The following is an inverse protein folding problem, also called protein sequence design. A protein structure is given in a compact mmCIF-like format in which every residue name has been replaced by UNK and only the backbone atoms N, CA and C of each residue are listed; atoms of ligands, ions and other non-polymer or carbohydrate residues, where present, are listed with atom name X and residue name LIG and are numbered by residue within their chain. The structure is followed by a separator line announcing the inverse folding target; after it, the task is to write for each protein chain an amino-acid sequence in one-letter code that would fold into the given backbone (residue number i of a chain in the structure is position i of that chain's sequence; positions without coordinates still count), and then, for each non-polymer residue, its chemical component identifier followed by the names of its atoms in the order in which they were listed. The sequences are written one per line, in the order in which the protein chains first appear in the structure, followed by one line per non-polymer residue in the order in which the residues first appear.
data_IF_636879344528
#
_entry.id   IF_636879344528
#
_cell.length_a   1.000
_cell.length_b   1.000
_cell.length_c   1.000
_cell.angle_alpha   90.00
_cell.angle_beta   90.00
_cell.angle_gamma   90.00
#
_symmetry.space_group_name_H-M   'P 1'
#
loop_
_entity.id
_entity.type
_entity.pdbx_description
1 polymer ?
#
# COMPACT_ATOMS: atom_id res chain seq x y z
N UNK A 1 4.21 -6.28 21.88
CA UNK A 1 3.09 -6.57 22.03
C UNK A 1 3.20 -7.67 20.68
N UNK A 2 2.32 -8.36 20.49
CA UNK A 2 1.92 -9.10 19.41
C UNK A 2 1.15 -8.58 18.76
N UNK A 3 0.97 -7.65 17.49
CA UNK A 3 0.40 -7.42 16.33
C UNK A 3 -0.34 -8.68 15.93
N UNK A 4 -1.88 -8.74 16.42
CA UNK A 4 -2.58 -9.80 15.94
C UNK A 4 -2.72 -10.32 14.51
N UNK A 5 -2.11 -11.31 14.21
CA UNK A 5 -1.90 -12.07 12.81
C UNK A 5 -3.07 -12.20 12.26
N UNK A 6 -3.90 -10.85 11.79
CA UNK A 6 -5.25 -10.80 11.32
C UNK A 6 -4.99 -11.14 9.57
N UNK A 7 -6.18 -12.52 9.16
CA UNK A 7 -6.51 -12.50 7.87
C UNK A 7 -7.31 -11.95 7.29
N UNK A 8 -7.12 -11.22 6.07
CA UNK A 8 -7.38 -10.57 5.06
C UNK A 8 -8.76 -10.93 5.09
N UNK A 9 -9.85 -10.13 4.63
CA UNK A 9 -11.40 -10.51 4.18
C UNK A 9 -11.14 -11.08 2.93
N UNK A 10 -11.27 -12.28 2.76
CA UNK A 10 -12.05 -13.45 1.59
C UNK A 10 -12.87 -12.93 0.66
N UNK A 11 -13.12 -13.60 -0.22
CA UNK A 11 -14.09 -14.17 -1.23
C UNK A 11 -15.36 -14.59 -0.47
N UNK A 12 -16.69 -13.95 -0.89
CA UNK A 12 -17.84 -13.56 -0.50
C UNK A 12 -17.95 -12.99 1.31
N UNK A 13 -17.05 -12.19 1.93
CA UNK A 13 -17.08 -11.23 2.70
C UNK A 13 -17.45 -9.73 2.23
N UNK A 14 -18.47 -9.40 2.49
CA UNK A 14 -18.67 -7.80 2.57
C UNK A 14 -17.56 -6.69 2.26
N UNK A 15 -17.45 -6.23 1.60
CA UNK A 15 -16.12 -4.67 1.59
C UNK A 15 -16.67 -4.05 2.43
N UNK A 16 -15.82 -3.89 3.26
CA UNK A 16 -16.04 -2.29 4.30
C UNK A 16 -16.20 -0.80 3.27
N UNK A 17 -17.14 -0.21 3.82
CA UNK A 17 -16.78 1.35 3.02
C UNK A 17 -16.01 2.00 3.29
N UNK A 18 -16.18 2.81 2.26
CA UNK A 18 -15.04 4.11 2.51
C UNK A 18 -15.00 5.77 1.98
N UNK A 19 -14.77 6.42 2.74
CA UNK A 19 -14.93 7.87 2.57
C UNK A 19 -13.64 8.87 2.26
N UNK A 20 -12.87 9.13 1.67
CA UNK A 20 -11.69 9.48 1.57
C UNK A 20 -11.04 11.03 0.64
N UNK A 21 -10.68 11.67 1.39
CA UNK A 21 -10.19 13.40 0.44
C UNK A 21 -9.43 11.88 -0.83
N UNK A 22 -9.88 13.10 -2.16
CA UNK A 22 -9.19 12.93 -3.50
C UNK A 22 -7.60 13.34 -3.22
N UNK A 23 -6.55 12.46 -3.72
CA UNK A 23 -4.86 12.76 -3.44
C UNK A 23 -5.61 14.01 -5.22
N UNK A 24 -5.74 14.08 -6.32
CA UNK A 24 -5.52 14.35 -7.17
C UNK A 24 -6.46 15.60 -7.58
N UNK A 25 -7.44 15.93 -6.94
CA UNK A 25 -8.52 16.67 -7.01
C UNK A 25 -8.91 17.11 -5.55
N UNK A 26 -9.84 18.54 -5.83
CA UNK A 26 -10.35 18.73 -5.02
C UNK A 26 -11.61 17.54 -4.13
N UNK A 27 -12.57 17.39 -3.30
CA UNK A 27 -13.18 16.78 -2.70
C UNK A 27 -13.05 15.21 -2.04
N UNK A 28 -13.99 14.03 -2.58
CA UNK A 28 -13.51 13.06 -1.67
C UNK A 28 -13.82 12.01 -2.77
N UNK A 29 -13.20 11.08 -2.12
CA UNK A 29 -13.87 9.68 -3.52
C UNK A 29 -14.91 8.51 -2.16
N UNK A 30 -15.86 7.55 -2.49
CA UNK A 30 -16.21 6.70 -1.97
C UNK A 30 -16.19 5.30 -2.67
N UNK A 31 -15.86 4.48 -2.11
CA UNK A 31 -15.93 3.32 -2.97
C UNK A 31 -17.51 2.90 -2.95
N UNK A 32 -18.75 3.11 -2.67
CA UNK A 32 -19.98 2.74 -3.15
C UNK A 32 -20.04 3.93 -4.47
N UNK A 33 -19.44 4.40 -4.69
CA UNK A 33 -19.11 5.52 -5.95
C UNK A 33 -18.75 4.57 -7.26
N UNK A 34 -17.64 4.33 -7.11
CA UNK A 34 -16.87 3.45 -8.26
C UNK A 34 -18.01 2.32 -8.41
N UNK A 35 -18.54 1.80 -7.26
CA UNK A 35 -19.15 0.29 -7.02
C UNK A 35 -20.41 0.13 -8.22
N UNK A 36 -21.00 1.76 -8.13
CA UNK A 36 -22.12 1.77 -9.07
C UNK A 36 -22.18 2.41 -10.45
N UNK A 37 -20.35 2.53 -10.65
CA UNK A 37 -19.75 2.14 -12.33
C UNK A 37 -19.68 0.66 -12.56
N UNK A 38 -19.42 -0.06 -11.84
CA UNK A 38 -18.56 -1.26 -12.15
C UNK A 38 -18.70 -2.36 -11.11
N UNK A 39 -17.74 -3.35 -11.39
CA UNK A 39 -16.57 -3.83 -10.20
C UNK A 39 -15.54 -3.09 -10.11
N UNK A 40 -14.97 -3.10 -8.35
CA UNK A 40 -13.94 -2.26 -8.31
C UNK A 40 -12.40 -3.11 -8.01
N UNK A 41 -11.07 -2.86 -8.42
CA UNK A 41 -10.39 -3.13 -7.88
C UNK A 41 -9.13 -2.19 -7.04
N UNK A 42 -9.55 -2.57 -5.49
CA UNK A 42 -8.92 -1.84 -4.37
C UNK A 42 -7.86 -2.12 -4.07
N UNK A 43 -6.54 -1.65 -4.31
CA UNK A 43 -5.19 -1.55 -4.42
C UNK A 43 -4.60 -0.63 -3.21
N UNK A 44 -4.23 -1.53 -1.93
CA UNK A 44 -3.85 -0.76 -0.74
C UNK A 44 -2.37 -1.18 -1.21
N UNK A 45 -1.81 0.12 -0.85
CA UNK A 45 0.02 0.05 -1.02
C UNK A 45 0.39 -0.06 0.56
N UNK A 46 1.48 -0.03 0.85
CA UNK A 46 2.14 -0.14 1.91
C UNK A 46 2.57 1.78 2.71
N UNK A 47 1.26 2.13 3.46
CA UNK A 47 1.24 3.81 3.73
C UNK A 47 2.06 3.88 4.88
N UNK A 48 2.88 5.34 4.62
CA UNK A 48 3.63 5.52 5.94
C UNK A 48 2.75 6.60 6.40
N UNK A 49 2.94 7.58 5.61
CA UNK A 49 2.00 8.98 6.89
C UNK A 49 0.93 9.14 6.40
N UNK A 50 0.43 9.06 5.04
CA UNK A 50 -0.80 9.43 4.34
C UNK A 50 -1.92 9.06 5.16
N UNK A 51 -1.38 8.16 5.79
CA UNK A 51 -3.06 7.41 6.28
C UNK A 51 -2.53 6.92 7.86
N UNK A 52 -2.02 7.97 8.53
CA UNK A 52 -1.83 7.21 10.20
C UNK A 52 -2.46 6.41 10.96
N UNK A 53 -3.52 6.93 11.11
CA UNK A 53 -4.52 6.01 11.89
C UNK A 53 -4.74 4.24 11.43
N UNK A 54 -4.14 4.36 10.20
CA UNK A 54 -4.21 2.33 9.37
C UNK A 54 -6.24 2.26 8.74
N UNK A 55 -6.98 3.40 9.52
CA UNK A 55 -8.44 2.49 9.63
C UNK A 55 -8.68 1.61 8.44
N UNK A 56 -8.86 1.77 6.77
CA UNK A 56 -8.71 1.55 5.95
C UNK A 56 -8.24 -0.53 5.71
N UNK A 57 -6.67 -0.09 6.07
CA UNK A 57 -6.10 -1.11 6.16
C UNK A 57 -6.49 -2.61 7.47
N UNK A 58 -6.94 -1.78 8.60
CA UNK A 58 -7.63 -2.24 9.88
C UNK A 58 -8.71 -3.38 9.19
N UNK A 59 -9.39 -2.40 8.62
CA UNK A 59 -11.22 -2.58 8.33
C UNK A 59 -10.88 -3.55 6.95
N UNK A 60 -9.91 -3.97 6.26
CA UNK A 60 -9.90 -5.13 5.46
C UNK A 60 -8.82 -6.06 5.78
N UNK A 61 -8.42 -6.27 7.51
CA UNK A 61 -7.71 -7.00 8.23
C UNK A 61 -6.47 -7.29 7.28
N UNK A 62 -5.70 -6.17 6.98
CA UNK A 62 -4.30 -6.54 6.29
C UNK A 62 -3.09 -6.56 7.48
N UNK A 63 -2.63 -7.77 7.67
CA UNK A 63 -1.61 -8.08 8.48
C UNK A 63 -0.41 -6.79 8.25
N UNK A 64 0.04 -7.15 9.56
CA UNK A 64 1.27 -6.05 9.73
C UNK A 64 2.11 -6.71 9.08
N UNK A 65 3.31 -5.94 8.00
CA UNK A 65 4.79 -6.80 7.55
C UNK A 65 6.07 -6.62 8.49
N UNK A 66 6.64 -7.16 8.82
CA UNK A 66 8.08 -7.09 9.56
C UNK A 66 8.99 -6.19 8.71
N UNK A 67 9.40 -5.32 9.00
CA UNK A 67 11.15 -4.52 8.70
C UNK A 67 11.73 -5.76 8.28
N UNK A 68 11.95 -7.00 7.52
CA UNK A 68 13.24 -7.41 8.01
C UNK A 68 14.62 -7.00 7.23
N UNK A 69 15.81 -7.51 8.02
CA UNK A 69 17.18 -6.93 6.89
C UNK A 69 17.16 -7.49 5.43
N UNK A 70 16.56 -8.60 5.20
CA UNK A 70 16.65 -8.53 3.42
C UNK A 70 15.49 -7.28 2.94
N UNK A 71 14.42 -7.16 3.60
CA UNK A 71 13.72 -6.05 2.79
C UNK A 71 14.53 -4.58 2.72
N UNK A 72 15.38 -4.15 3.62
CA UNK A 72 16.54 -3.35 3.82
C UNK A 72 16.94 -3.16 3.05
N UNK A 73 17.77 -3.86 2.77
CA UNK A 73 19.08 -4.03 1.42
C UNK A 73 17.92 -4.23 0.07
N UNK A 74 16.79 -5.02 -0.05
CA UNK A 74 16.28 -4.93 -1.13
C UNK A 74 16.24 -3.58 -1.49
N UNK A 75 15.21 -2.38 -0.36
CA UNK A 75 14.76 -1.02 -1.12
C UNK A 75 16.15 -0.42 -0.95
N UNK A 76 17.65 -0.79 -0.14
CA UNK A 76 18.59 0.16 -0.93
C UNK A 76 18.97 0.07 -2.28
N UNK A 77 18.92 -1.19 -2.41
CA UNK A 77 19.63 -1.60 -3.73
C UNK A 77 18.85 -0.96 -4.30
N UNK A 78 17.45 -0.96 -4.56
CA UNK A 78 16.69 -0.42 -5.23
C UNK A 78 16.68 1.06 -6.14
N UNK A 79 16.67 1.86 -4.29
CA UNK A 79 16.92 2.79 -3.96
C UNK A 79 18.31 3.60 -4.86
N UNK A 80 19.40 2.62 -5.06
CA UNK A 80 21.07 2.84 -5.77
C UNK A 80 20.69 3.19 -7.24
N UNK A 81 19.58 1.73 -7.37
CA UNK A 81 19.52 1.61 -8.83
C UNK A 81 18.67 3.23 -9.79
N UNK A 82 18.17 3.08 -8.82
CA UNK A 82 16.86 4.26 -9.48
C UNK A 82 17.79 5.69 -9.38
N UNK A 83 18.23 6.24 -8.45
CA UNK A 83 19.24 7.03 -8.36
C UNK A 83 20.56 7.53 -9.25
N UNK A 84 21.06 6.33 -9.73
CA UNK A 84 21.99 6.36 -10.67
C UNK A 84 21.29 6.48 -12.22
N UNK A 85 19.95 6.06 -12.14
CA UNK A 85 19.01 6.16 -13.41
C UNK A 85 18.93 8.20 -13.61
N UNK A 86 18.56 8.36 -12.50
CA UNK A 86 18.55 10.30 -12.55
C UNK A 86 19.97 10.52 -12.35
N UNK A 87 21.44 10.14 -12.35
CA UNK A 87 22.41 10.60 -12.33
C UNK A 87 23.10 11.23 -11.43
N UNK A 88 22.02 10.83 -10.15
CA UNK A 88 22.41 11.03 -8.86
C UNK A 88 23.69 9.98 -8.31
N UNK A 89 23.92 10.13 -6.92
CA UNK A 89 25.16 9.14 -6.41
C UNK A 89 24.77 9.11 -4.94
N UNK A 90 24.72 8.30 -3.89
CA UNK A 90 24.34 8.14 -2.83
C UNK A 90 25.62 7.85 -1.74
N UNK A 91 26.05 7.88 -0.58
CA UNK A 91 26.85 7.09 0.26
C UNK A 91 25.97 6.17 0.05
N UNK A 92 27.37 4.99 0.82
CA UNK A 92 27.05 3.61 0.84
C UNK A 92 26.41 3.58 1.70
N UNK A 93 25.10 2.63 2.06
CA UNK A 93 24.22 2.03 2.83
C UNK A 93 22.94 3.55 3.11
N UNK A 94 23.23 4.38 2.16
CA UNK A 94 22.35 5.86 2.48
C UNK A 94 21.68 5.84 1.09
N UNK A 95 21.48 4.73 0.28
CA UNK A 95 20.56 5.21 -1.36
C UNK A 95 19.42 5.28 -0.73
N UNK A 96 18.47 4.92 0.35
CA UNK A 96 17.05 4.87 0.77
C UNK A 96 16.90 6.41 0.97
N UNK A 97 17.56 6.81 2.12
CA UNK A 97 17.39 8.43 2.42
C UNK A 97 18.07 9.48 1.27
N UNK A 98 18.92 9.07 -0.15
CA UNK A 98 19.49 10.21 -0.84
C UNK A 98 17.85 9.96 -1.83
N UNK A 99 17.53 9.18 -2.02
CA UNK A 99 16.48 8.91 -2.89
C UNK A 99 15.02 9.72 -2.58
N UNK A 100 15.31 9.61 -0.96
CA UNK A 100 13.90 10.12 -0.63
C UNK A 100 14.09 11.58 -0.68
N UNK A 101 14.94 12.27 -0.51
CA UNK A 101 15.22 13.79 -1.05
C UNK A 101 15.66 14.72 -1.88
N UNK A 102 15.76 13.30 -2.84
CA UNK A 102 16.44 13.56 -4.06
C UNK A 102 15.52 15.20 -4.77
N UNK A 103 14.57 14.77 -4.95
CA UNK A 103 13.44 16.16 -5.42
C UNK A 103 13.14 17.10 -4.70
N UNK A 104 13.90 17.24 -3.42
CA UNK A 104 13.61 18.54 -2.48
C UNK A 104 12.63 17.88 -0.92
N UNK A 105 12.26 17.00 -1.07
CA UNK A 105 11.14 16.19 -0.23
C UNK A 105 11.87 16.49 1.10
N UNK A 106 11.09 17.23 2.62
CA UNK A 106 11.54 17.08 3.46
C UNK A 106 10.34 16.13 3.89
N UNK A 107 11.20 15.58 5.15
CA UNK A 107 10.49 14.31 6.10
C UNK A 107 9.94 15.09 7.11
N UNK A 108 8.81 14.89 8.01
CA UNK A 108 7.64 15.85 8.47
C UNK A 108 8.18 14.26 10.02
N UNK A 109 7.98 15.02 10.79
CA UNK A 109 7.65 14.50 12.42
C UNK A 109 6.65 12.90 12.06
N UNK A 110 5.49 13.37 11.51
CA UNK A 110 4.87 11.89 11.25
C UNK A 110 5.26 11.34 10.69
N UNK A 111 6.16 11.40 9.67
CA UNK A 111 6.81 10.54 8.79
C UNK A 111 7.94 9.73 9.29
N UNK A 112 8.78 10.28 10.05
CA UNK A 112 9.76 10.03 11.38
C UNK A 112 8.71 8.86 12.23
N UNK A 113 7.82 9.26 12.74
CA UNK A 113 7.28 8.50 13.63
C UNK A 113 6.29 7.38 12.81
N UNK A 114 5.92 7.26 11.54
CA UNK A 114 5.74 5.89 10.72
C UNK A 114 6.69 4.91 10.46
N UNK A 115 8.03 5.66 10.55
CA UNK A 115 9.26 4.84 10.68
C UNK A 115 9.72 4.21 11.61
N UNK A 116 8.94 3.98 13.13
CA UNK A 116 9.53 3.61 13.46
C UNK A 116 8.40 2.01 14.06
N UNK A 117 7.32 2.26 13.22
CA UNK A 117 6.14 1.11 13.54
C UNK A 117 5.94 0.25 12.35
N UNK A 118 6.09 -1.12 12.54
CA UNK A 118 5.82 -2.29 11.44
C UNK A 118 5.57 -1.70 9.57
N UNK A 119 6.00 -2.26 9.21
CA UNK A 119 4.87 -1.74 7.72
C UNK A 119 3.72 -2.86 7.46
N UNK A 120 2.53 -2.16 6.68
CA UNK A 120 1.35 -2.54 6.32
C UNK A 120 1.56 -3.66 4.94
N UNK A 121 1.35 -4.36 4.87
CA UNK A 121 1.34 -5.19 3.47
C UNK A 121 0.53 -4.86 2.36
N UNK A 122 0.59 -4.94 1.68
CA UNK A 122 0.10 -4.65 0.41
C UNK A 122 -1.23 -5.57 0.19
N UNK A 123 -2.36 -5.22 0.25
CA UNK A 123 -3.52 -5.76 -0.65
C UNK A 123 -4.01 -5.32 -1.79
N UNK A 124 -5.14 -6.18 -2.46
CA UNK A 124 -5.48 -6.45 -3.86
C UNK A 124 -7.08 -7.16 -3.11
N UNK A 125 -8.14 -6.81 -3.64
CA UNK A 125 -9.39 -6.78 -3.78
C UNK A 125 -10.30 -6.52 -5.00
N UNK A 126 -11.27 -7.50 -5.45
CA UNK A 126 -11.88 -7.36 -6.17
C UNK A 126 -12.92 -6.85 -5.41
N UNK A 127 -13.71 -6.12 -5.93
CA UNK A 127 -15.26 -5.48 -5.45
C UNK A 127 -16.22 -5.88 -5.89
N UNK A 128 -17.59 -6.79 -6.47
CA UNK A 128 -18.43 -6.55 -7.02
C UNK A 128 -19.22 -5.40 -6.95
N UNK A 129 -20.13 -5.00 -7.88
CA UNK A 129 -21.28 -3.83 -7.61
C UNK A 129 -21.78 -4.00 -6.22
N UNK A 130 -22.51 -5.10 -5.99
CA UNK A 130 -22.86 -5.44 -4.94
C UNK A 130 -22.27 -5.38 -3.50
N UNK A 131 -21.11 -5.13 -3.90
CA UNK A 131 -19.63 -5.00 -2.43
C UNK A 131 -19.64 -5.90 -1.59
N UNK A 132 -19.91 -7.30 -2.59
CA UNK A 132 -19.06 -8.21 -2.32
C UNK A 132 -17.68 -8.46 -2.72
N UNK A 133 -16.77 -9.45 -2.18
CA UNK A 133 -15.59 -9.34 -2.25
C UNK A 133 -15.35 -10.54 -3.42
N UNK A 134 -15.40 -10.44 -4.50
CA UNK A 134 -14.78 -11.77 -5.51
C UNK A 134 -13.51 -12.62 -4.89
N UNK A 135 -12.91 -11.45 -4.71
CA UNK A 135 -10.91 -12.14 -4.41
C UNK A 135 -10.29 -11.25 -3.98
N UNK A 136 -9.40 -11.76 -3.18
CA UNK A 136 -8.20 -11.03 -2.38
C UNK A 136 -6.98 -11.63 -2.39
N UNK A 137 -5.73 -10.80 -2.38
CA UNK A 137 -4.47 -11.06 -2.32
C UNK A 137 -4.10 -10.09 -0.84
N UNK A 138 -3.24 -11.01 -0.47
CA UNK A 138 -2.53 -9.96 0.45
C UNK A 138 -1.18 -9.96 0.29
N UNK A 139 0.01 -9.02 0.19
CA UNK A 139 1.36 -9.40 -0.19
C UNK A 139 2.44 -8.66 0.70
N UNK A 140 3.86 -9.05 0.96
CA UNK A 140 4.31 -8.01 1.77
C UNK A 140 5.22 -7.51 0.99
N UNK A 141 4.79 -7.64 -1.03
CA UNK A 141 5.94 -6.62 -1.44
C UNK A 141 4.92 -6.14 -2.28
N UNK A 142 5.18 -4.56 -3.20
CA UNK A 142 4.69 -3.93 -3.99
C UNK A 142 5.02 -4.92 -5.00
N UNK A 143 4.05 -5.82 -5.92
CA UNK A 143 4.13 -5.79 -7.31
C UNK A 143 3.36 -4.66 -8.21
N UNK A 144 4.20 -5.34 -9.17
CA UNK A 144 3.20 -4.38 -10.55
C UNK A 144 1.59 -5.06 -10.48
N UNK A 145 0.83 -4.20 -10.78
CA UNK A 145 -0.78 -4.12 -10.97
C UNK A 145 -0.81 -5.61 -10.96
N UNK A 146 -1.65 -6.40 -10.61
CA UNK A 146 -2.11 -7.69 -11.28
C UNK A 146 -2.48 -7.89 -12.79
N UNK A 147 -1.74 -8.42 -13.47
CA UNK A 147 -2.36 -8.40 -14.73
C UNK A 147 -3.33 -8.74 -15.07
N UNK A 148 -4.54 -8.01 -16.22
CA UNK A 148 -5.71 -8.63 -16.62
C UNK A 148 -6.12 -9.74 -15.86
N UNK A 149 -5.34 -10.68 -16.44
CA UNK A 149 -5.79 -12.15 -16.52
C UNK A 149 -5.35 -12.51 -14.98
N UNK A 150 -4.61 -11.78 -14.00
CA UNK A 150 -4.31 -12.56 -12.27
C UNK A 150 -5.46 -11.66 -12.21
N UNK A 151 -5.98 -11.00 -12.48
CA UNK A 151 -7.15 -10.02 -11.91
C UNK A 151 -8.38 -11.13 -12.70
N UNK A 152 -8.69 -11.40 -13.42
CA UNK A 152 -9.81 -12.19 -14.07
C UNK A 152 -9.31 -13.47 -12.74
N UNK A 153 -8.24 -14.31 -12.57
CA UNK A 153 -8.11 -15.50 -11.41
C UNK A 153 -8.68 -15.08 -10.35
N UNK A 154 -9.33 -14.06 -9.96
CA UNK A 154 -9.87 -12.82 -8.54
C UNK A 154 -11.48 -12.71 -8.53
N UNK A 155 -11.94 -13.57 -10.05
CA UNK A 155 -13.29 -13.54 -10.19
C UNK A 155 -13.98 -14.48 -9.61
#
# INVERSE_FOLDING_TARGET
MIEEQTVPLRPGDRAPDFELPAADREGRVALAEYRRRGPVLLVMLKGMAAAPDRAIHRAYRLPAAARTLELGEETERHAAEVLRELGLQAPPGQAGSAFSTSDGFEMTTEDESEWKRPLRSVGYFLIGRDGVIRGSRADTRIRLLPEVAELLALV
#
